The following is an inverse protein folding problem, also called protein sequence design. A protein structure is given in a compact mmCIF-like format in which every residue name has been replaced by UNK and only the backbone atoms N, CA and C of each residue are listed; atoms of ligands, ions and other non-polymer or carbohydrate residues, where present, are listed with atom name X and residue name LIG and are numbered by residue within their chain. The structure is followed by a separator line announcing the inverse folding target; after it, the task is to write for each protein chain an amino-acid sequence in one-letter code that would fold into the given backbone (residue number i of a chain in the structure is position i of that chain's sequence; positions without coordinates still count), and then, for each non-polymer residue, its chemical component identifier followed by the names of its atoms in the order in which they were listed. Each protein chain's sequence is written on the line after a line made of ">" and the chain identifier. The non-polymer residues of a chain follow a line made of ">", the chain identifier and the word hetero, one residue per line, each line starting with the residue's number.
data_IF_386122339066
#
_entry.id   IF_386122339066
#
_cell.length_a   1.000
_cell.length_b   1.000
_cell.length_c   1.000
_cell.angle_alpha   90.00
_cell.angle_beta   90.00
_cell.angle_gamma   90.00
#
_symmetry.space_group_name_H-M   'P 1'
#
loop_
_entity.id
_entity.type
_entity.pdbx_description
1 polymer ?
#
# COMPACT_ATOMS: atom_id res chain seq x y z
N UNK A 1 -14.83 11.76 -19.61
CA UNK A 1 -14.28 11.24 -21.18
C UNK A 1 -15.49 9.99 -20.41
N UNK A 2 -16.28 9.79 -21.16
CA UNK A 2 -17.44 8.79 -21.27
C UNK A 2 -16.74 6.89 -21.99
N UNK A 3 -17.19 6.03 -21.27
CA UNK A 3 -17.07 4.46 -21.62
C UNK A 3 -17.28 4.27 -23.28
N UNK A 4 -16.70 4.04 -24.24
CA UNK A 4 -16.96 3.73 -25.37
C UNK A 4 -17.75 2.62 -25.99
N UNK A 5 -18.90 2.76 -26.52
CA UNK A 5 -19.89 1.83 -26.45
C UNK A 5 -19.35 0.32 -26.73
N UNK A 6 -18.47 0.33 -27.69
CA UNK A 6 -17.58 -1.28 -28.56
C UNK A 6 -16.42 -1.37 -27.03
N UNK A 7 -15.87 -0.86 -26.01
CA UNK A 7 -15.43 -1.71 -25.05
C UNK A 7 -15.51 -2.23 -24.48
N UNK A 8 -14.80 -3.31 -23.87
CA UNK A 8 -15.08 -3.96 -22.42
C UNK A 8 -15.94 -3.53 -21.46
N UNK A 9 -17.16 -3.90 -20.82
CA UNK A 9 -17.76 -4.02 -20.06
C UNK A 9 -17.25 -3.66 -18.63
N UNK A 10 -16.72 -2.66 -17.80
CA UNK A 10 -15.96 -2.58 -16.92
C UNK A 10 -16.49 -3.41 -15.25
N UNK A 11 -17.99 -3.80 -15.61
CA UNK A 11 -18.39 -5.30 -14.70
C UNK A 11 -18.20 -6.36 -14.62
N UNK A 12 -16.66 -6.44 -16.14
CA UNK A 12 -16.32 -8.15 -16.06
C UNK A 12 -17.44 -8.99 -16.33
N UNK A 13 -18.60 -8.83 -17.23
CA UNK A 13 -19.65 -9.33 -17.62
C UNK A 13 -18.80 -10.40 -18.94
N UNK A 14 -17.57 -9.95 -19.17
CA UNK A 14 -17.17 -10.92 -20.03
C UNK A 14 -18.01 -9.84 -21.78
N UNK A 15 -18.65 -9.06 -21.58
CA UNK A 15 -20.03 -8.28 -23.09
C UNK A 15 -19.17 -7.16 -23.40
N UNK A 16 -19.29 -6.72 -24.15
CA UNK A 16 -19.23 -4.84 -24.41
C UNK A 16 -20.33 -4.38 -24.02
N UNK A 17 -19.99 -2.83 -23.48
CA UNK A 17 -20.47 -1.63 -22.35
C UNK A 17 -21.80 -1.62 -23.03
N UNK A 18 -22.07 -1.74 -25.05
CA UNK A 18 -23.36 -1.54 -25.54
C UNK A 18 -23.88 -2.89 -25.41
N UNK A 19 -23.74 -3.95 -24.87
CA UNK A 19 -24.37 -5.43 -24.83
C UNK A 19 -24.49 -5.67 -23.36
N UNK A 20 -23.82 -4.77 -22.38
CA UNK A 20 -24.39 -4.65 -20.82
C UNK A 20 -24.85 -3.84 -20.05
N UNK A 21 -24.07 -3.32 -19.19
CA UNK A 21 -24.89 -2.11 -18.38
C UNK A 21 -24.75 -0.40 -19.25
N UNK A 22 -25.30 -0.79 -20.39
CA UNK A 22 -25.76 -0.16 -21.10
C UNK A 22 -27.23 0.14 -21.59
N UNK A 23 -27.63 -1.64 -21.64
CA UNK A 23 -29.15 -1.71 -22.19
C UNK A 23 -30.14 -1.65 -21.17
N UNK A 24 -29.90 -1.85 -19.39
CA UNK A 24 -30.44 -1.48 -18.38
C UNK A 24 -30.91 0.00 -17.80
N UNK A 25 -31.49 0.78 -18.61
CA UNK A 25 -31.63 1.99 -17.48
C UNK A 25 -32.33 1.52 -16.41
N UNK A 26 -33.71 0.54 -16.65
CA UNK A 26 -34.77 0.37 -15.33
C UNK A 26 -34.12 -0.43 -13.93
N UNK A 27 -33.33 -1.08 -14.87
CA UNK A 27 -32.96 -2.27 -13.29
C UNK A 27 -31.76 -1.85 -12.17
N UNK A 28 -31.09 -1.25 -13.13
CA UNK A 28 -29.75 -0.41 -11.97
C UNK A 28 -30.07 0.10 -10.95
N UNK A 29 -30.68 0.52 -9.86
CA UNK A 29 -31.63 1.10 -8.99
C UNK A 29 -31.48 0.06 -7.81
N UNK A 30 -30.99 -0.87 -7.11
CA UNK A 30 -30.61 -1.68 -6.19
C UNK A 30 -30.65 -1.74 -5.02
N UNK A 31 -29.25 -1.08 -4.63
CA UNK A 31 -28.78 -1.20 -3.58
C UNK A 31 -28.20 -0.11 -2.88
N UNK A 32 -28.64 1.71 -3.51
CA UNK A 32 -28.31 2.35 -2.41
C UNK A 32 -29.71 2.26 -2.05
N UNK A 33 -29.81 1.45 -0.77
CA UNK A 33 -30.88 1.43 -0.01
C UNK A 33 -30.87 2.95 0.43
N UNK A 34 -32.33 3.49 -0.08
CA UNK A 34 -32.90 4.75 0.21
C UNK A 34 -32.53 5.60 1.34
N UNK A 35 -31.89 4.98 2.66
CA UNK A 35 -31.77 5.41 4.04
C UNK A 35 -29.97 5.28 3.70
N UNK A 36 -29.34 5.31 2.85
CA UNK A 36 -27.80 5.79 3.08
C UNK A 36 -27.36 6.62 2.08
N UNK A 37 -26.26 7.53 2.78
CA UNK A 37 -25.80 8.64 1.41
C UNK A 37 -24.73 7.87 0.40
N UNK A 38 -24.74 8.41 -0.60
CA UNK A 38 -23.82 8.22 -1.32
C UNK A 38 -22.07 7.76 -0.74
N UNK A 39 -21.83 8.95 -0.21
CA UNK A 39 -20.76 8.69 0.30
C UNK A 39 -20.41 7.66 1.62
N UNK A 40 -21.15 7.62 2.41
CA UNK A 40 -21.77 5.95 3.13
C UNK A 40 -21.62 4.82 1.97
N UNK A 41 -22.48 4.80 1.31
CA UNK A 41 -22.16 3.07 0.31
C UNK A 41 -20.77 3.40 -0.05
N UNK A 42 -20.12 4.45 -0.68
CA UNK A 42 -18.57 4.70 -0.86
C UNK A 42 -17.73 3.96 0.05
N UNK A 43 -18.04 3.75 1.44
CA UNK A 43 -17.45 3.65 2.66
C UNK A 43 -17.91 2.13 2.68
N UNK A 44 -19.14 1.95 2.76
CA UNK A 44 -19.50 0.72 3.08
C UNK A 44 -18.54 -0.42 2.15
N UNK A 45 -18.16 -0.25 0.96
CA UNK A 45 -17.76 -1.06 -0.38
C UNK A 45 -16.36 -1.24 -0.49
N UNK A 46 -15.87 -0.20 0.31
CA UNK A 46 -14.26 -0.09 0.47
C UNK A 46 -13.89 -0.36 2.27
N UNK A 47 -15.30 -0.58 2.28
CA UNK A 47 -14.55 -1.71 4.08
C UNK A 47 -15.07 -2.90 4.42
N UNK A 48 -16.19 -3.18 3.75
CA UNK A 48 -17.26 -4.74 3.34
C UNK A 48 -17.03 -5.36 2.75
N UNK A 49 -17.05 -5.02 1.06
CA UNK A 49 -17.58 -5.92 0.44
C UNK A 49 -16.35 -6.26 -0.47
N UNK A 50 -15.06 -5.60 -0.41
CA UNK A 50 -13.94 -5.39 -1.16
C UNK A 50 -12.85 -7.06 -0.86
N UNK A 51 -13.59 -7.97 0.01
CA UNK A 51 -12.41 -8.73 0.29
C UNK A 51 -12.43 -9.85 -0.55
N UNK A 52 -10.89 -9.77 -1.11
CA UNK A 52 -10.54 -11.01 -1.71
C UNK A 52 -9.82 -11.70 -1.28
N UNK A 53 -9.97 -13.27 -1.29
CA UNK A 53 -9.16 -14.52 -0.97
C UNK A 53 -8.68 -15.23 -1.73
N UNK A 54 -7.25 -15.02 -1.86
CA UNK A 54 -6.55 -15.93 -3.06
C UNK A 54 -5.29 -16.63 -2.05
N UNK A 55 -4.08 -17.20 -2.18
CA UNK A 55 -2.93 -17.33 -2.21
C UNK A 55 -2.01 -16.73 -3.68
N UNK A 56 -1.01 -15.74 -3.44
CA UNK A 56 -0.25 -15.26 -4.40
C UNK A 56 0.72 -16.23 -4.32
N UNK A 57 1.27 -17.34 -3.97
CA UNK A 57 2.14 -18.15 -4.15
C UNK A 57 2.22 -18.92 -5.69
N UNK A 58 3.35 -19.04 -5.99
CA UNK A 58 3.15 -19.36 -7.54
C UNK A 58 2.88 -20.94 -7.57
N UNK A 59 3.20 -21.68 -6.32
CA UNK A 59 2.87 -22.99 -6.58
C UNK A 59 1.45 -22.99 -6.16
N UNK A 60 0.31 -23.65 -7.12
CA UNK A 60 -0.39 -23.14 -6.98
C UNK A 60 -1.26 -24.95 -6.16
N UNK A 61 -0.70 -25.95 -6.64
CA UNK A 61 -0.85 -27.14 -6.53
C UNK A 61 -0.96 -27.43 -5.18
N UNK A 62 -0.28 -26.79 -4.59
CA UNK A 62 0.05 -27.31 -2.99
C UNK A 62 -1.10 -26.17 -2.02
N UNK A 63 -1.34 -25.14 -3.08
CA UNK A 63 -2.86 -24.70 -2.25
C UNK A 63 -4.03 -25.63 -2.13
N UNK A 64 -4.68 -26.75 -3.10
CA UNK A 64 -5.58 -27.18 -2.89
C UNK A 64 -6.18 -28.26 -1.81
N UNK A 65 -5.81 -27.93 -1.13
CA UNK A 65 -6.70 -28.37 0.43
C UNK A 65 -6.11 -27.40 1.60
N UNK A 66 -5.54 -26.06 0.97
CA UNK A 66 -4.93 -25.09 2.23
C UNK A 66 -6.26 -23.88 2.28
N UNK A 67 -6.09 -23.51 3.63
CA UNK A 67 -7.28 -22.07 3.90
C UNK A 67 -6.68 -20.71 3.07
N UNK A 68 -7.34 -20.01 2.76
CA UNK A 68 -6.60 -18.61 2.34
C UNK A 68 -7.22 -18.11 3.94
N UNK A 69 -5.73 -17.97 4.82
CA UNK A 69 -5.81 -17.47 5.87
C UNK A 69 -5.47 -15.76 6.11
N UNK A 70 -5.72 -14.87 7.30
CA UNK A 70 -5.80 -13.88 7.27
C UNK A 70 -4.34 -13.63 8.07
N UNK A 71 -2.95 -13.63 6.49
CA UNK A 71 -1.67 -12.79 6.76
C UNK A 71 -1.78 -11.84 7.41
N UNK A 72 -0.16 -11.37 7.69
CA UNK A 72 0.06 -10.28 8.26
C UNK A 72 1.35 -9.47 7.60
N UNK A 73 0.65 -8.19 6.81
CA UNK A 73 1.97 -7.61 6.17
C UNK A 73 2.97 -7.05 6.47
N UNK A 74 2.94 -7.02 8.18
CA UNK A 74 4.25 -6.44 9.03
C UNK A 74 3.94 -7.92 10.34
N UNK A 75 5.21 -7.62 10.30
CA UNK A 75 5.50 -9.38 11.43
C UNK A 75 4.99 -8.64 13.06
N UNK A 76 3.84 -9.49 13.08
CA UNK A 76 3.50 -9.75 14.62
C UNK A 76 4.54 -9.27 15.88
N UNK A 77 5.51 -10.62 16.04
CA UNK A 77 5.99 -10.75 17.31
C UNK A 77 7.42 -9.92 17.42
N UNK A 78 8.32 -9.35 15.86
CA UNK A 78 9.00 -8.21 16.25
C UNK A 78 8.93 -7.38 15.57
N UNK A 79 8.02 -6.80 15.09
CA UNK A 79 7.57 -5.35 14.49
C UNK A 79 6.54 -4.91 15.63
N UNK A 80 4.98 -5.56 15.17
CA UNK A 80 4.42 -5.37 15.45
C UNK A 80 4.19 -4.64 17.42
N UNK A 81 4.76 -5.91 17.79
CA UNK A 81 4.90 -6.00 19.39
C UNK A 81 5.77 -4.95 19.92
N UNK A 82 6.60 -4.22 19.05
CA UNK A 82 7.73 -2.76 19.42
C UNK A 82 6.23 -1.56 19.25
N UNK A 83 5.70 -1.60 18.69
CA UNK A 83 4.78 -0.74 17.75
C UNK A 83 3.87 -0.48 19.03
N UNK A 84 3.09 -1.43 19.82
CA UNK A 84 1.95 -1.22 20.24
C UNK A 84 1.39 -0.80 21.28
N UNK A 85 0.26 -0.17 21.59
CA UNK A 85 -0.12 -0.01 23.04
C UNK A 85 -1.46 -0.83 23.49
N UNK A 86 -1.32 -1.36 24.39
CA UNK A 86 -2.62 -2.51 25.07
C UNK A 86 -2.97 -3.22 23.86
N UNK A 87 -2.12 -3.97 23.27
CA UNK A 87 -2.80 -4.88 21.74
C UNK A 87 -3.33 -3.99 20.52
N UNK A 88 -2.78 -2.62 20.97
CA UNK A 88 -3.13 -1.73 19.24
C UNK A 88 -2.40 -0.98 18.98
N UNK A 89 -2.27 -0.54 17.71
CA UNK A 89 -1.63 0.73 16.79
C UNK A 89 -3.18 1.46 15.81
N UNK A 90 -2.28 2.52 15.93
CA UNK A 90 -3.36 3.26 15.22
C UNK A 90 -3.32 3.36 13.26
N UNK A 91 -4.29 2.77 12.93
CA UNK A 91 -4.28 2.86 11.49
C UNK A 91 -5.15 3.82 10.67
N UNK A 92 -5.33 4.52 9.68
CA UNK A 92 -5.93 5.00 8.65
C UNK A 92 -7.19 4.56 7.86
N UNK A 93 -8.38 4.84 8.09
CA UNK A 93 -9.68 4.60 7.54
C UNK A 93 -10.71 5.60 6.62
N UNK A 94 -11.02 5.09 5.57
CA UNK A 94 -11.74 5.64 4.78
C UNK A 94 -13.23 5.35 5.51
N UNK A 95 -13.61 7.14 5.94
CA UNK A 95 -14.81 7.28 6.42
C UNK A 95 -15.50 8.28 5.83
N UNK A 96 -17.07 9.17 6.54
CA UNK A 96 -17.50 10.16 6.26
C UNK A 96 -17.60 11.07 7.30
N UNK A 97 -17.62 12.58 7.24
CA UNK A 97 -17.73 13.54 8.10
C UNK A 97 -19.04 13.47 8.88
N UNK A 98 -19.45 14.65 9.09
CA UNK A 98 -21.03 15.29 9.74
C UNK A 98 -21.80 15.78 8.65
N UNK A 99 -21.02 15.87 7.80
CA UNK A 99 -21.59 17.06 6.44
C UNK A 99 -21.82 16.02 5.10
N UNK A 100 -21.70 14.60 5.26
CA UNK A 100 -21.82 13.60 4.63
C UNK A 100 -20.54 13.12 3.70
N UNK A 101 -19.49 14.20 3.82
CA UNK A 101 -18.55 14.25 2.83
C UNK A 101 -17.22 13.07 3.19
N UNK A 102 -16.60 12.21 2.28
CA UNK A 102 -15.72 11.45 2.39
C UNK A 102 -14.45 12.18 3.35
N UNK A 103 -14.02 11.43 4.24
CA UNK A 103 -12.82 11.67 5.57
C UNK A 103 -12.33 10.36 5.63
N UNK A 104 -11.25 10.89 6.00
CA UNK A 104 -9.89 10.55 6.91
C UNK A 104 -10.03 10.12 8.37
N UNK A 105 -10.16 8.42 8.58
CA UNK A 105 -10.23 8.49 9.92
C UNK A 105 -8.93 7.81 10.74
N UNK A 106 -8.82 8.03 11.58
CA UNK A 106 -8.03 7.52 12.45
C UNK A 106 -8.16 7.10 13.09
N UNK A 107 -8.19 5.47 13.52
CA UNK A 107 -8.90 4.43 14.56
C UNK A 107 -8.10 3.66 15.04
N UNK A 108 -7.95 3.48 16.32
CA UNK A 108 -7.27 1.98 17.09
C UNK A 108 -8.21 0.89 16.22
N UNK A 109 -6.85 -0.29 16.43
CA UNK A 109 -7.17 -1.23 16.02
C UNK A 109 -6.03 -2.82 16.45
N UNK A 110 -6.55 -3.63 16.93
CA UNK A 110 -5.81 -4.42 17.38
C UNK A 110 -4.77 -5.18 16.41
N UNK A 111 -3.76 -5.72 16.94
CA UNK A 111 -2.22 -5.78 15.98
C UNK A 111 -2.54 -6.96 15.15
N UNK A 112 -3.35 -7.92 16.21
CA UNK A 112 -3.99 -9.48 15.30
C UNK A 112 -4.35 -8.83 14.17
N UNK A 113 -5.52 -8.15 14.04
CA UNK A 113 -6.05 -7.81 12.61
C UNK A 113 -5.10 -6.24 11.56
N UNK A 114 -4.21 -5.41 12.24
CA UNK A 114 -4.01 -4.52 11.79
C UNK A 114 -3.09 -4.44 10.00
N UNK A 115 -2.20 -5.52 10.23
CA UNK A 115 -1.75 -5.77 8.87
C UNK A 115 -2.42 -6.87 7.88
N UNK A 116 -3.70 -7.43 8.29
CA UNK A 116 -3.93 -8.31 7.86
C UNK A 116 -4.40 -8.19 6.31
N UNK A 117 -4.38 -9.55 5.48
CA UNK A 117 -4.64 -9.48 4.47
C UNK A 117 -5.18 -11.10 3.94
N UNK A 118 -5.58 -11.41 2.68
CA UNK A 118 -6.28 -12.31 2.57
C UNK A 118 -5.48 -13.21 1.62
N UNK A 119 -4.07 -13.11 1.44
CA UNK A 119 -2.87 -13.23 -0.21
C UNK A 119 -2.58 -14.25 0.15
N UNK A 120 -2.18 -15.02 0.90
CA UNK A 120 -1.78 -16.39 1.25
C UNK A 120 -2.82 -17.78 2.19
N UNK A 121 -2.38 -18.77 1.91
CA UNK A 121 -2.74 -20.40 2.73
C UNK A 121 -2.01 -20.24 3.72
N UNK A 122 -2.60 -20.82 4.32
CA UNK A 122 -1.59 -21.30 5.95
C UNK A 122 -0.61 -22.09 5.60
N UNK A 123 0.17 -22.79 4.67
CA UNK A 123 0.99 -23.57 4.31
C UNK A 123 2.26 -22.32 3.55
N UNK A 124 1.60 -21.42 2.81
CA UNK A 124 2.62 -20.94 1.92
C UNK A 124 3.29 -19.06 2.83
N UNK A 125 2.01 -18.82 3.84
CA UNK A 125 2.37 -18.01 4.83
C UNK A 125 4.10 -18.40 5.54
N UNK A 126 4.08 -19.28 5.76
CA UNK A 126 5.26 -20.07 6.23
C UNK A 126 6.86 -19.59 5.46
N UNK A 127 6.33 -19.33 4.56
CA UNK A 127 7.76 -18.24 3.80
C UNK A 127 7.97 -17.61 4.06
N UNK A 128 7.13 -16.61 4.99
CA UNK A 128 7.83 -15.46 5.64
C UNK A 128 8.36 -15.40 7.53
N UNK A 129 8.62 -17.23 7.62
CA UNK A 129 9.66 -17.69 8.57
C UNK A 129 10.65 -16.98 9.19
N UNK A 130 11.42 -16.91 8.11
CA UNK A 130 13.03 -15.77 8.30
C UNK A 130 12.66 -14.70 8.58
N UNK A 131 11.54 -13.48 8.43
CA UNK A 131 11.53 -12.05 9.03
C UNK A 131 10.63 -11.99 9.91
N UNK A 132 9.53 -13.32 9.75
CA UNK A 132 8.93 -12.96 11.13
C UNK A 132 9.14 -13.41 12.49
N UNK A 133 10.69 -14.66 12.77
CA UNK A 133 10.92 -14.72 13.63
C UNK A 133 12.23 -14.59 14.18
N UNK A 134 13.43 -13.97 13.34
CA UNK A 134 14.67 -14.17 13.35
C UNK A 134 14.56 -12.16 13.23
N UNK A 135 15.60 -11.31 13.28
CA UNK A 135 16.19 -9.80 13.62
C UNK A 135 16.77 -9.98 12.43
N UNK A 136 16.34 -8.90 11.74
CA UNK A 136 16.63 -8.41 10.33
C UNK A 136 18.38 -8.22 10.37
N UNK A 137 19.01 -8.46 8.93
CA UNK A 137 20.41 -8.41 8.65
C UNK A 137 20.16 -7.99 7.61
N UNK A 138 20.93 -6.33 7.19
CA UNK A 138 20.69 -5.59 6.09
C UNK A 138 21.70 -6.82 4.72
N UNK A 139 22.50 -7.77 5.61
CA UNK A 139 23.25 -8.20 4.52
C UNK A 139 22.63 -9.83 4.23
N UNK A 140 21.03 -9.86 4.86
CA UNK A 140 20.75 -10.89 4.39
C UNK A 140 19.66 -10.92 3.01
N UNK A 141 20.32 -11.50 1.82
CA UNK A 141 19.79 -11.22 0.32
C UNK A 141 18.29 -12.03 1.08
N UNK A 142 17.85 -12.98 1.23
CA UNK A 142 16.92 -13.78 1.45
C UNK A 142 16.31 -12.73 2.47
N UNK A 143 16.48 -12.38 3.55
CA UNK A 143 15.04 -11.81 4.45
C UNK A 143 14.99 -9.89 3.30
N UNK A 144 16.06 -9.79 2.66
CA UNK A 144 15.50 -8.47 1.62
C UNK A 144 14.71 -9.10 0.81
N UNK A 145 14.58 -9.95 -0.17
CA UNK A 145 13.70 -10.34 -0.68
C UNK A 145 12.46 -10.43 -0.20
N UNK A 146 12.37 -10.77 1.07
CA UNK A 146 11.11 -11.65 1.71
C UNK A 146 10.55 -10.51 1.84
N UNK A 147 11.02 -9.19 2.54
CA UNK A 147 10.15 -8.20 2.57
C UNK A 147 10.14 -7.34 1.71
N UNK A 148 11.07 -7.59 0.19
CA UNK A 148 10.56 -7.17 -1.01
C UNK A 148 8.67 -7.14 -1.53
N UNK A 149 8.77 -8.86 -1.49
CA UNK A 149 8.09 -9.82 -1.86
C UNK A 149 6.80 -9.35 -0.88
N UNK A 150 6.58 -9.58 -0.01
CA UNK A 150 5.37 -9.09 1.53
C UNK A 150 5.10 -7.79 1.08
N UNK A 151 6.02 -6.86 0.87
CA UNK A 151 5.59 -5.46 0.60
C UNK A 151 4.40 -5.63 -0.67
N UNK A 152 5.29 -6.14 -1.92
CA UNK A 152 4.27 -6.39 -3.13
C UNK A 152 3.10 -7.30 -3.06
N UNK A 153 2.84 -8.25 -2.11
CA UNK A 153 1.90 -8.91 -2.14
C UNK A 153 1.29 -8.56 -1.68
N UNK A 154 1.00 -7.70 -0.51
CA UNK A 154 0.17 -6.38 0.25
C UNK A 154 -0.29 -5.81 -0.49
N UNK A 155 0.53 -4.50 -1.27
CA UNK A 155 -0.24 -3.76 -2.68
C UNK A 155 -0.82 -4.45 -3.93
N UNK A 156 -0.19 -6.23 -4.32
CA UNK A 156 -1.22 -6.25 -5.40
C UNK A 156 -2.80 -6.96 -4.84
N UNK A 157 -2.94 -7.15 -3.55
CA UNK A 157 -4.18 -7.80 -2.57
C UNK A 157 -4.86 -6.21 -2.28
N UNK A 158 -4.36 -5.33 -2.31
CA UNK A 158 -4.99 -4.16 -1.92
C UNK A 158 -5.07 -3.36 -3.11
N UNK A 159 -4.27 -3.69 -4.51
CA UNK A 159 -4.82 -2.77 -5.83
C UNK A 159 -6.44 -4.29 -6.10
N UNK A 160 -6.46 -5.42 -5.72
CA UNK A 160 -7.31 -6.48 -6.52
C UNK A 160 -8.58 -6.03 -5.63
N UNK A 161 -8.17 -5.69 -4.03
CA UNK A 161 -9.67 -5.56 -3.47
C UNK A 161 -10.16 -3.96 -4.06
N UNK A 162 -9.27 -2.97 -4.10
CA UNK A 162 -10.27 -1.46 -5.16
C UNK A 162 -10.02 -1.71 -6.37
N UNK A 163 -10.10 -2.59 -7.18
CA UNK A 163 -10.87 -3.03 -8.48
C UNK A 163 -12.01 -3.31 -7.54
N UNK A 164 -12.19 -4.69 -7.29
CA UNK A 164 -13.56 -4.96 -7.03
C UNK A 164 -14.16 -4.09 -6.16
N UNK A 165 -14.10 -3.45 -5.21
CA UNK A 165 -15.18 -2.61 -4.64
C UNK A 165 -15.52 -1.02 -5.83
N UNK A 166 -14.63 -0.91 -6.79
CA UNK A 166 -15.34 0.02 -7.94
C UNK A 166 -15.85 -0.94 -9.09
N UNK A 167 -15.96 -1.72 -9.06
CA UNK A 167 -16.44 -2.50 -9.41
C UNK A 167 -17.73 -3.23 -9.25
N UNK A 168 -18.04 -2.72 -8.07
CA UNK A 168 -19.78 -3.12 -7.69
C UNK A 168 -20.22 -1.58 -7.36
N UNK A 169 -19.15 -0.46 -7.50
CA UNK A 169 -19.44 0.71 -6.89
C UNK A 169 -20.17 1.38 -8.71
N UNK A 170 -19.43 0.50 -9.89
CA UNK A 170 -19.93 0.75 -11.03
C UNK A 170 -20.99 -0.08 -11.45
N UNK A 171 -21.62 -0.80 -10.78
CA UNK A 171 -22.58 -1.81 -10.78
C UNK A 171 -23.88 -0.90 -9.96
N UNK A 172 -23.74 -0.68 -8.91
CA UNK A 172 -25.02 0.00 -8.34
C UNK A 172 -25.34 1.54 -8.49
N UNK A 173 -24.28 1.99 -8.87
CA UNK A 173 -24.44 3.30 -9.40
C UNK A 173 -24.31 4.10 -10.52
N UNK A 174 -25.56 4.28 -11.67
CA UNK A 174 -25.42 5.16 -12.86
C UNK A 174 -24.76 6.56 -12.35
N UNK A 175 -25.04 7.16 -11.36
CA UNK A 175 -24.12 8.48 -11.40
C UNK A 175 -23.05 8.47 -11.31
N UNK A 176 -22.08 8.03 -10.52
CA UNK A 176 -20.48 7.57 -10.35
C UNK A 176 -19.92 7.19 -11.84
N UNK A 177 -20.90 6.58 -12.95
CA UNK A 177 -19.81 5.74 -13.61
C UNK A 177 -18.86 6.26 -14.40
N UNK A 178 -19.32 7.78 -14.98
CA UNK A 178 -18.01 8.30 -15.26
C UNK A 178 -16.91 8.33 -14.77
N UNK A 179 -17.06 8.70 -13.28
CA UNK A 179 -15.74 8.97 -12.40
C UNK A 179 -15.10 7.50 -12.38
N UNK A 180 -15.71 6.37 -11.72
CA UNK A 180 -15.82 5.09 -10.95
C UNK A 180 -15.03 4.77 -12.97
N UNK A 181 -15.50 4.13 -13.87
CA UNK A 181 -14.67 4.14 -15.18
C UNK A 181 -13.37 4.49 -15.44
N UNK A 182 -12.87 6.24 -15.70
CA UNK A 182 -12.03 6.50 -15.19
C UNK A 182 -10.90 6.06 -14.26
N UNK A 183 -11.31 5.50 -13.41
CA UNK A 183 -10.18 4.71 -11.98
C UNK A 183 -10.28 3.60 -12.16
N UNK A 184 -11.51 2.54 -12.51
CA UNK A 184 -11.38 1.45 -13.10
C UNK A 184 -10.15 1.22 -14.19
N UNK A 185 -10.01 1.82 -15.35
CA UNK A 185 -9.02 2.15 -15.98
C UNK A 185 -7.61 2.14 -15.87
N UNK A 186 -7.51 3.04 -14.58
CA UNK A 186 -6.21 3.34 -14.14
C UNK A 186 -5.72 2.30 -13.17
N UNK A 187 -6.80 1.83 -12.58
CA UNK A 187 -6.21 0.26 -11.66
C UNK A 187 -6.25 -0.74 -12.14
N UNK A 188 -6.47 -1.05 -13.46
CA UNK A 188 -6.60 -2.07 -14.61
C UNK A 188 -5.42 -1.98 -15.39
N UNK A 189 -4.50 -0.52 -15.52
CA UNK A 189 -3.24 -0.49 -15.74
C UNK A 189 -2.36 -0.44 -14.78
N UNK A 190 -2.62 0.00 -13.17
CA UNK A 190 -1.62 -0.72 -12.15
C UNK A 190 -1.67 -2.32 -11.76
N UNK A 191 -2.48 -2.43 -12.26
CA UNK A 191 -2.96 -4.22 -12.32
C UNK A 191 -2.11 -4.95 -13.31
N UNK A 192 -2.04 -4.54 -14.32
CA UNK A 192 -0.82 -4.88 -15.50
C UNK A 192 0.31 -5.12 -15.31
N UNK A 193 0.55 -3.75 -14.34
CA UNK A 193 2.04 -3.51 -14.10
C UNK A 193 2.81 -4.23 -13.01
N UNK A 194 1.38 -4.72 -12.13
CA UNK A 194 2.33 -5.25 -10.92
C UNK A 194 1.88 -6.94 -11.25
N UNK A 195 1.29 -7.01 -12.53
CA UNK A 195 1.46 -8.49 -12.89
C UNK A 195 3.06 -8.65 -13.69
N UNK A 196 3.15 -7.90 -14.39
CA UNK A 196 4.98 -8.49 -14.94
C UNK A 196 5.97 -8.33 -13.43
N UNK A 197 5.76 -7.57 -12.34
CA UNK A 197 6.62 -8.05 -11.19
C UNK A 197 6.42 -9.22 -10.79
N UNK A 198 5.05 -9.57 -10.81
CA UNK A 198 4.49 -10.73 -9.75
C UNK A 198 5.23 -12.13 -10.56
N UNK A 199 4.89 -11.64 -11.90
CA UNK A 199 6.44 -13.02 -12.62
C UNK A 199 7.45 -13.03 -12.39
N UNK A 200 8.46 -11.89 -12.53
CA UNK A 200 9.27 -11.65 -12.04
C UNK A 200 9.94 -12.33 -10.23
N UNK A 201 8.91 -12.34 -9.33
CA UNK A 201 9.21 -12.88 -8.05
C UNK A 201 8.44 -14.09 -8.00
N UNK A 202 7.77 -14.69 -8.46
CA UNK A 202 7.05 -16.33 -8.98
C UNK A 202 8.37 -16.73 -9.65
N UNK A 203 9.06 -16.68 -10.55
CA UNK A 203 10.72 -17.47 -11.01
C UNK A 203 11.21 -16.92 -10.04
N UNK A 204 11.77 -15.85 -9.39
CA UNK A 204 12.39 -15.97 -7.72
C UNK A 204 12.32 -17.10 -6.63
N UNK A 205 10.83 -17.54 -6.40
CA UNK A 205 10.41 -18.50 -5.50
C UNK A 205 10.55 -19.84 -6.04
N UNK A 206 10.49 -19.94 -7.38
CA UNK A 206 10.08 -21.25 -7.89
C UNK A 206 11.50 -21.81 -8.30
N UNK A 207 12.38 -21.41 -8.30
CA UNK A 207 13.98 -21.32 -8.50
C UNK A 207 14.84 -21.06 -6.89
N UNK A 208 14.06 -20.62 -5.81
CA UNK A 208 15.17 -20.43 -4.69
C UNK A 208 15.97 -19.42 -5.02
N UNK A 209 16.06 -18.52 -6.15
CA UNK A 209 17.14 -17.98 -6.56
C UNK A 209 16.21 -16.38 -5.95
N UNK A 210 17.77 -15.63 -5.36
CA UNK A 210 16.40 -14.27 -4.55
C UNK A 210 17.84 -13.02 -5.12
N UNK A 211 18.98 -12.78 -5.86
CA UNK A 211 19.78 -12.53 -6.51
C UNK A 211 19.55 -10.93 -7.41
N UNK A 212 18.38 -11.09 -8.08
CA UNK A 212 17.63 -10.32 -8.79
C UNK A 212 16.69 -8.86 -8.06
N UNK A 213 17.15 -9.18 -6.82
CA UNK A 213 16.62 -7.92 -5.78
C UNK A 213 17.77 -7.45 -4.91
N UNK A 214 17.98 -5.83 -5.69
CA UNK A 214 18.88 -4.80 -4.90
C UNK A 214 18.86 -4.66 -3.75
N UNK A 215 18.79 -4.31 -2.70
CA UNK A 215 18.68 -3.80 -1.57
C UNK A 215 19.77 -2.75 -1.16
N UNK A 216 19.14 -1.43 -0.63
CA UNK A 216 19.95 -0.54 0.66
C UNK A 216 19.02 -0.62 1.34
N UNK A 217 19.89 -0.40 2.79
CA UNK A 217 19.31 -0.32 4.31
C UNK A 217 19.89 1.07 4.85
N UNK A 218 18.96 2.13 5.35
CA UNK A 218 19.44 2.85 6.23
C UNK A 218 19.20 2.29 7.25
N UNK A 219 19.99 2.94 8.21
CA UNK A 219 19.78 2.37 9.94
C UNK A 219 19.76 3.76 10.75
N UNK A 220 18.87 3.85 11.46
CA UNK A 220 19.06 5.45 12.50
C UNK A 220 18.87 4.25 14.04
N UNK A 221 19.04 5.35 14.66
CA UNK A 221 19.45 5.12 16.37
C UNK A 221 18.05 5.78 16.81
N UNK A 222 17.36 4.84 17.74
CA UNK A 222 16.39 5.21 18.18
C UNK A 222 14.66 4.72 17.55
N UNK A 223 13.67 4.48 18.46
CA UNK A 223 12.67 3.89 18.02
C UNK A 223 11.64 4.34 16.97
N UNK A 224 11.59 4.56 15.82
CA UNK A 224 10.54 4.97 15.02
C UNK A 224 9.17 4.47 15.51
N UNK A 225 8.35 5.26 15.68
CA UNK A 225 6.81 4.96 16.18
C UNK A 225 5.46 4.59 15.28
N UNK A 226 6.25 4.36 13.84
CA UNK A 226 5.62 3.56 13.13
C UNK A 226 6.20 2.72 12.10
N UNK A 227 5.32 1.86 11.38
CA UNK A 227 5.94 0.65 10.86
C UNK A 227 5.32 0.42 9.75
N UNK A 228 5.72 0.27 8.15
CA UNK A 228 5.56 0.51 6.70
C UNK A 228 6.00 -0.66 6.24
N UNK A 229 4.76 -1.17 5.40
CA UNK A 229 5.50 -2.60 4.50
C UNK A 229 4.52 -2.20 2.89
N UNK A 230 5.54 -1.56 1.89
CA UNK A 230 4.68 -1.03 1.13
C UNK A 230 5.64 -1.09 -0.38
N UNK A 231 4.97 -1.74 -1.59
CA UNK A 231 5.39 -1.32 -2.95
C UNK A 231 5.20 0.17 -3.14
N UNK A 232 5.78 0.88 -4.16
CA UNK A 232 5.66 2.17 -4.43
C UNK A 232 5.75 2.12 -5.56
N UNK A 233 5.06 3.62 -6.70
CA UNK A 233 5.32 3.84 -7.96
C UNK A 233 6.11 5.20 -7.72
N UNK A 234 6.68 5.79 -7.55
CA UNK A 234 7.23 6.85 -7.81
C UNK A 234 7.29 7.70 -9.30
N UNK A 235 6.77 8.11 -9.23
CA UNK A 235 6.74 9.45 -10.79
C UNK A 235 7.71 10.59 -11.33
N UNK A 236 8.21 10.92 -9.91
CA UNK A 236 9.43 12.02 -10.00
C UNK A 236 10.54 11.37 -8.74
N UNK A 237 12.08 11.48 -9.18
CA UNK A 237 12.93 11.51 -8.06
C UNK A 237 12.52 12.45 -6.86
N UNK A 238 13.61 12.76 -6.29
CA UNK A 238 13.71 13.52 -5.33
C UNK A 238 14.28 15.15 -4.92
N UNK A 239 14.61 15.23 -6.62
CA UNK A 239 14.97 16.40 -7.28
C UNK A 239 14.35 17.05 -8.21
N UNK A 240 13.17 16.40 -8.24
CA UNK A 240 11.81 16.14 -9.01
C UNK A 240 12.06 15.85 -10.86
N UNK A 241 13.19 15.35 -10.79
CA UNK A 241 13.20 14.74 -12.17
C UNK A 241 12.06 13.68 -12.52
N UNK A 242 11.50 13.52 -13.60
CA UNK A 242 10.48 12.75 -14.18
C UNK A 242 11.08 11.20 -14.26
N UNK A 243 10.53 10.34 -13.53
CA UNK A 243 10.81 9.00 -13.59
C UNK A 243 10.03 8.37 -14.73
N UNK A 244 8.43 8.42 -14.82
CA UNK A 244 7.60 7.83 -15.65
C UNK A 244 7.04 8.84 -15.64
N UNK A 245 5.98 8.60 -16.86
CA UNK A 245 5.13 9.95 -17.49
C UNK A 245 3.46 9.02 -17.52
N UNK A 246 3.51 7.70 -17.66
CA UNK A 246 2.35 6.67 -17.81
C UNK A 246 2.51 5.79 -16.28
N UNK A 247 1.72 5.36 -15.77
CA UNK A 247 1.63 4.03 -15.22
C UNK A 247 2.37 2.77 -16.14
N UNK A 248 2.22 2.75 -17.25
CA UNK A 248 2.89 1.35 -18.11
C UNK A 248 4.56 1.38 -17.98
N UNK A 249 5.00 3.08 -17.65
CA UNK A 249 6.46 3.26 -17.74
C UNK A 249 7.04 3.26 -15.75
N UNK A 250 5.75 3.25 -15.02
CA UNK A 250 6.22 3.47 -13.74
C UNK A 250 7.28 2.41 -13.33
N UNK A 251 7.74 2.00 -12.50
CA UNK A 251 8.76 1.55 -12.20
C UNK A 251 8.33 1.30 -10.57
N UNK A 252 8.54 -0.16 -10.05
CA UNK A 252 8.07 -0.45 -8.60
C UNK A 252 9.59 -0.57 -7.77
N UNK A 253 9.60 0.23 -6.32
CA UNK A 253 10.51 0.31 -5.29
C UNK A 253 9.51 -0.41 -4.39
N UNK A 254 10.04 -0.92 -2.99
CA UNK A 254 9.86 -1.40 -1.90
C UNK A 254 10.06 -0.82 -1.07
N UNK A 255 9.64 -0.50 0.05
CA UNK A 255 9.86 0.35 1.56
C UNK A 255 9.09 -0.38 2.15
N UNK A 256 10.24 -0.56 3.19
CA UNK A 256 9.85 -1.31 4.90
C UNK A 256 10.39 -0.39 5.86
N UNK A 257 9.34 0.11 6.60
CA UNK A 257 10.38 0.98 7.78
C UNK A 257 9.47 -0.01 9.14
N UNK A 258 10.86 -0.19 10.11
CA UNK A 258 10.54 -0.86 11.29
C UNK A 258 11.58 -0.16 12.11
N UNK A 259 11.02 -0.50 13.81
CA UNK A 259 11.36 -0.47 14.61
C UNK A 259 12.17 -1.81 15.09
N UNK A 260 13.55 -2.45 15.28
CA UNK A 260 13.87 -3.44 15.78
C UNK A 260 15.13 -3.19 16.87
N UNK A 261 15.27 -3.43 18.37
CA UNK A 261 16.53 -3.71 18.53
C UNK A 261 17.19 -1.79 18.73
N UNK A 262 16.39 -1.24 19.58
CA UNK A 262 16.65 0.24 19.81
C UNK A 262 17.10 1.01 18.47
N UNK A 263 17.03 0.39 17.16
CA UNK A 263 17.29 1.30 16.18
C UNK A 263 15.72 1.18 15.00
N UNK A 264 15.93 2.15 14.11
CA UNK A 264 14.71 1.93 13.25
C UNK A 264 15.38 1.55 11.41
N UNK A 265 15.07 0.36 11.11
CA UNK A 265 15.57 0.27 9.97
C UNK A 265 14.62 0.82 8.67
N UNK A 266 15.57 1.48 7.37
CA UNK A 266 14.15 1.92 6.30
C UNK A 266 15.00 1.06 5.36
N UNK A 267 14.45 0.33 4.56
CA UNK A 267 14.56 -1.03 3.93
C UNK A 267 14.23 -0.46 2.46
N UNK A 268 14.58 -0.25 1.41
CA UNK A 268 14.71 0.15 0.23
C UNK A 268 14.65 -1.59 -0.66
N UNK A 269 13.79 -1.79 -1.82
CA UNK A 269 14.23 -3.39 -2.34
C UNK A 269 13.69 -2.69 -4.21
N UNK A 270 14.49 -2.87 -4.83
CA UNK A 270 13.97 -2.86 -6.25
C UNK A 270 15.01 -4.03 -7.34
N UNK A 271 13.91 -4.28 -8.16
CA UNK A 271 14.74 -4.93 -9.30
C UNK A 271 15.64 -4.75 -9.86
N UNK A 272 16.53 -5.82 -10.45
CA UNK A 272 17.98 -5.09 -11.01
C UNK A 272 17.51 -4.36 -12.50
N UNK A 273 16.51 -5.26 -12.84
CA UNK A 273 16.17 -4.49 -14.37
C UNK A 273 15.81 -2.80 -13.98
N UNK A 274 15.43 -2.07 -12.91
CA UNK A 274 15.28 -0.72 -12.86
C UNK A 274 16.50 -0.36 -11.99
N UNK A 275 17.51 -0.86 -11.59
CA UNK A 275 18.60 -0.62 -11.25
C UNK A 275 18.97 1.12 -11.33
N UNK A 276 18.97 1.18 -13.17
CA UNK A 276 19.28 2.33 -13.71
C UNK A 276 18.58 3.79 -12.81
N UNK A 277 17.46 3.50 -12.45
CA UNK A 277 16.59 4.96 -11.96
C UNK A 277 16.57 4.97 -10.40
N UNK A 278 16.70 3.37 -9.29
CA UNK A 278 16.90 3.20 -8.40
C UNK A 278 17.55 3.66 -7.56
N UNK A 279 19.46 3.31 -8.48
CA UNK A 279 20.88 3.02 -7.79
C UNK A 279 21.00 5.18 -7.41
N UNK A 280 20.26 6.24 -8.61
CA UNK A 280 20.56 7.42 -8.36
C UNK A 280 19.62 8.03 -7.39
N UNK A 281 18.18 7.36 -7.49
CA UNK A 281 17.10 7.72 -6.15
C UNK A 281 17.52 7.28 -4.89
N UNK A 282 18.22 6.75 -4.79
CA UNK A 282 18.39 6.02 -3.51
C UNK A 282 20.22 6.96 -3.01
N UNK A 283 20.82 6.89 -4.39
CA UNK A 283 22.22 7.73 -4.13
C UNK A 283 21.54 9.36 -3.53
N UNK A 284 20.78 9.76 -4.16
CA UNK A 284 20.04 10.99 -4.10
C UNK A 284 19.36 11.00 -2.25
N UNK A 285 18.89 10.17 -2.14
CA UNK A 285 18.28 10.16 -0.29
C UNK A 285 19.54 10.12 0.22
N UNK A 286 20.52 9.09 0.33
CA UNK A 286 22.08 9.02 0.86
C UNK A 286 22.84 10.47 1.32
N UNK A 287 22.69 11.07 0.54
CA UNK A 287 23.18 12.69 -0.42
C UNK A 287 22.85 13.59 1.13
N UNK A 288 21.09 13.42 1.35
CA UNK A 288 20.50 14.19 2.17
C UNK A 288 21.16 14.20 3.65
N UNK A 289 21.22 15.41 4.22
CA UNK A 289 21.17 15.49 5.61
C UNK A 289 19.92 15.04 6.35
N UNK A 290 19.78 14.78 7.95
CA UNK A 290 19.05 13.97 8.41
C UNK A 290 17.68 14.84 9.02
N UNK A 291 17.46 15.85 8.56
CA UNK A 291 16.70 16.61 8.82
C UNK A 291 15.39 16.65 7.18
N UNK A 292 16.46 16.46 6.24
CA UNK A 292 15.90 16.39 4.64
C UNK A 292 15.45 14.98 4.54
N UNK A 293 16.26 13.93 4.69
CA UNK A 293 15.72 12.82 4.87
C UNK A 293 14.29 11.81 5.96
N UNK A 294 14.47 12.78 6.91
CA UNK A 294 13.18 13.08 7.78
C UNK A 294 11.83 13.32 7.26
N UNK A 295 12.13 14.56 6.33
CA UNK A 295 11.27 15.36 5.80
C UNK A 295 10.66 14.52 4.60
N UNK A 296 11.85 13.70 3.59
CA UNK A 296 11.72 12.28 2.72
C UNK A 296 10.68 11.48 3.30
N UNK A 297 11.13 10.91 4.29
CA UNK A 297 9.99 9.81 4.76
C UNK A 297 9.12 10.25 5.13
N UNK A 298 8.53 10.97 5.98
CA UNK A 298 7.36 11.77 6.31
C UNK A 298 6.18 12.12 4.78
N UNK A 299 7.37 12.57 3.85
CA UNK A 299 6.56 12.71 2.42
C UNK A 299 5.97 11.26 2.02
N UNK A 300 7.08 10.39 1.82
CA UNK A 300 6.90 9.27 1.09
C UNK A 300 5.82 8.40 1.55
N UNK A 301 6.39 8.18 3.02
CA UNK A 301 4.72 7.39 3.63
C UNK A 301 3.52 8.07 3.66
N UNK A 302 3.40 8.79 3.98
CA UNK A 302 2.05 9.48 3.75
C UNK A 302 1.24 9.87 2.45
N UNK A 303 2.43 9.56 0.85
CA UNK A 303 1.60 9.90 0.31
C UNK A 303 1.66 7.97 -0.65
N UNK A 304 2.82 7.62 -0.37
CA UNK A 304 2.92 6.28 -0.84
C UNK A 304 2.46 4.74 -0.10
N UNK A 305 2.78 5.00 0.97
CA UNK A 305 2.54 3.84 1.92
C UNK A 305 1.39 3.70 2.55
N UNK A 306 0.12 4.49 2.34
CA UNK A 306 -0.74 5.07 3.27
C UNK A 306 -1.74 3.60 3.65
N UNK A 307 -1.55 3.02 3.00
CA UNK A 307 -2.22 1.46 3.27
C UNK A 307 -1.83 0.65 3.99
N UNK A 308 -0.38 0.55 4.37
CA UNK A 308 0.44 0.08 5.08
C UNK A 308 0.78 0.68 6.36
N UNK A 309 0.62 1.90 6.64
CA UNK A 309 1.31 2.51 7.51
C UNK A 309 -0.05 2.51 8.87
N UNK A 310 1.48 1.94 9.84
CA UNK A 310 0.68 1.44 10.99
C UNK A 310 1.43 2.84 12.29
N UNK A 311 1.08 2.84 13.23
CA UNK A 311 1.19 4.32 14.67
C UNK A 311 1.27 3.42 15.22
N UNK A 312 1.97 4.07 16.65
CA UNK A 312 1.72 4.16 18.21
C UNK A 312 1.04 4.57 18.19
N UNK A 313 0.00 4.23 19.31
CA UNK A 313 -0.95 5.37 19.79
C UNK A 313 -0.58 6.27 20.70
N UNK A 314 0.43 6.21 21.11
CA UNK A 314 0.87 7.79 21.80
C UNK A 314 1.10 8.07 20.89
N UNK A 315 2.57 7.84 20.04
CA UNK A 315 2.74 9.11 18.66
C UNK A 315 1.79 10.01 18.07
N UNK A 316 0.22 9.16 17.72
CA UNK A 316 -0.72 9.85 17.52
C UNK A 316 -1.53 10.65 18.82
N UNK A 317 -1.34 10.21 19.57
CA UNK A 317 -1.49 11.56 20.87
C UNK A 317 -1.15 12.51 20.95
N UNK A 318 0.16 12.25 20.57
CA UNK A 318 1.18 13.41 21.15
C UNK A 318 1.15 14.68 19.98
N UNK A 319 0.87 14.02 18.95
CA UNK A 319 0.66 15.04 17.59
C UNK A 319 -0.52 16.10 17.96
N UNK A 320 0.11 17.41 17.83
CA UNK A 320 -0.96 18.83 18.37
C UNK A 320 -2.48 18.47 17.48
N UNK A 321 -3.05 19.28 17.33
CA UNK A 321 -4.53 19.33 16.92
C UNK A 321 -3.95 19.67 15.17
N UNK A 322 -3.62 20.66 14.91
CA UNK A 322 -2.81 21.10 13.40
C UNK A 322 -2.03 19.80 13.03
N UNK A 323 -1.12 19.22 13.58
CA UNK A 323 -0.29 17.90 13.25
C UNK A 323 -1.22 16.91 12.84
N UNK A 324 -2.24 16.53 13.62
CA UNK A 324 -3.15 15.71 13.32
C UNK A 324 -4.03 16.20 11.86
N UNK A 325 -3.90 17.35 11.56
CA UNK A 325 -4.64 17.79 10.46
C UNK A 325 -4.18 17.31 9.45
N UNK A 326 -2.82 18.16 9.10
CA UNK A 326 -1.88 18.08 8.03
C UNK A 326 -2.00 16.70 7.94
N UNK A 327 -1.49 15.28 8.68
CA UNK A 327 -1.86 14.07 8.45
C UNK A 327 -3.02 13.60 7.73
N UNK A 328 -4.11 14.08 8.14
CA UNK A 328 -5.26 13.72 7.55
C UNK A 328 -5.29 14.54 6.34
N UNK A 329 -5.22 15.69 5.98
CA UNK A 329 -4.84 16.66 5.01
C UNK A 329 -4.03 15.84 3.76
N UNK A 330 -2.71 15.01 3.99
CA UNK A 330 -2.10 14.86 3.23
C UNK A 330 -2.60 13.41 2.40
N UNK A 331 -3.79 12.83 2.87
CA UNK A 331 -4.54 11.98 2.05
C UNK A 331 -5.57 12.22 1.40
N UNK A 332 -6.02 13.71 1.92
CA UNK A 332 -7.19 13.78 0.37
C UNK A 332 -6.35 13.90 -0.80
N UNK A 333 -6.66 13.88 -1.82
CA UNK A 333 -6.19 14.25 -3.35
C UNK A 333 -6.30 15.22 -4.14
N UNK A 334 -6.90 16.16 -3.66
CA UNK A 334 -6.60 17.58 -3.74
C UNK A 334 -5.58 18.03 -3.40
N UNK A 335 -4.63 17.43 -2.31
CA UNK A 335 -3.55 18.13 -1.75
C UNK A 335 -2.13 17.18 -1.95
N UNK A 336 -2.36 16.56 -2.93
CA UNK A 336 -1.29 15.29 -3.19
C UNK A 336 -0.60 15.91 -4.30
N UNK A 337 0.83 16.77 -4.16
CA UNK A 337 1.55 16.80 -4.87
C UNK A 337 2.80 15.77 -5.02
N UNK A 338 2.82 15.50 -6.23
CA UNK A 338 3.60 14.38 -6.52
C UNK A 338 5.32 14.45 -6.73
N UNK A 339 4.87 15.88 -6.80
CA UNK A 339 6.48 16.40 -7.84
C UNK A 339 7.03 17.41 -6.42
N UNK A 340 7.06 16.91 -5.02
CA UNK A 340 7.83 16.90 -4.25
C UNK A 340 7.82 16.64 -2.70
N UNK A 341 8.93 15.72 -2.78
CA UNK A 341 8.80 14.57 -1.51
C UNK A 341 10.07 15.37 -0.27
N UNK A 342 10.79 16.90 -0.76
CA UNK A 342 11.27 17.21 0.16
C UNK A 342 10.38 18.76 0.65
N UNK A 343 9.13 18.41 0.58
CA UNK A 343 8.64 20.10 1.39
C UNK A 343 8.73 19.66 3.13
N UNK A 344 8.60 21.15 3.47
CA UNK A 344 8.75 20.69 5.06
C UNK A 344 7.24 20.04 5.48
N UNK A 345 7.28 18.90 5.91
CA UNK A 345 5.87 18.50 6.65
C UNK A 345 5.78 19.23 7.93
N UNK A 346 4.30 19.49 7.71
CA UNK A 346 3.72 19.85 9.22
C UNK A 346 3.46 18.75 10.21
N UNK A 347 4.49 18.27 9.92
CA UNK A 347 3.83 17.04 11.03
C UNK A 347 5.64 16.20 11.45
N UNK A 348 5.68 15.87 12.14
CA UNK A 348 6.97 14.84 12.65
C UNK A 348 6.70 13.26 12.76
N UNK A 349 6.51 12.17 11.80
CA UNK A 349 6.27 10.69 12.05
C UNK A 349 7.60 10.28 12.73
N UNK A 350 8.78 10.71 12.55
CA UNK A 350 9.96 10.53 13.43
C UNK A 350 10.26 10.88 14.17
N UNK A 351 9.77 11.48 14.85
CA UNK A 351 10.56 12.13 16.32
C UNK A 351 11.64 11.72 17.22
N UNK A 352 11.75 10.28 17.53
CA UNK A 352 12.54 9.67 18.11
C UNK A 352 13.82 8.91 16.89
N UNK A 353 14.03 9.74 16.08
CA UNK A 353 14.94 8.92 15.41
C UNK A 353 16.19 9.84 14.96
N UNK A 354 17.57 9.59 15.31
CA UNK A 354 18.78 9.89 15.06
C UNK A 354 19.70 9.62 14.22
N UNK A 355 20.76 10.22 13.55
CA UNK A 355 21.72 9.89 12.92
C UNK A 355 22.19 8.55 13.79
N UNK A 356 22.64 7.53 13.02
CA UNK A 356 23.84 6.73 13.76
C UNK A 356 25.11 7.83 13.60
N UNK A 357 25.78 8.21 14.84
CA UNK A 357 26.72 9.02 14.87
C UNK A 357 27.70 8.22 14.51
N UNK A 358 28.68 8.12 13.98
CA UNK A 358 29.88 7.60 13.45
C UNK A 358 30.82 7.53 14.92
#
# INVERSE_FOLDING_TARGET
>A
MGIGRNQMCPCKSGLKYKKCCNLNEKEFVKYLDTRITEPEAIVHMFNKDKIVRQCLHPNNAECKNEQVIGAHSIARKRILDNLQLDGKVKKIYLGYNNQQMLSIKIKGIDIKRASVFFGFCKKHDDLFQPIDNFDFYPEDVQQNFLFSYRAFCFEYHQLDESIKANQKLFLESKRVHEKVSGTLSMLNKQKNKLNEYQNKYNKMIINNNHSDIISKSFIYKGKAQIAVSSAIFPFYDIKNNEIADDIDDSKMITLNIFPQNEKTYVVFNWFNIDNSVFSNFISQFEGLNLKDQISFLNNTVTLYARRSLLFNPTLWSELTTSEKHAVKSSYNPAFISLNNLLRTPQYNLFKNIESLSN
#
